data_IF_288118830537
#
_entry.id   IF_288118830537
#
_cell.length_a   1.000
_cell.length_b   1.000
_cell.length_c   1.000
_cell.angle_alpha   90.00
_cell.angle_beta   90.00
_cell.angle_gamma   90.00
#
_symmetry.space_group_name_H-M   'P 1'
#
loop_
_entity.id
_entity.type
_entity.pdbx_description
1 polymer ?
#
# COMPACT_ATOMS: atom_id res chain seq x y z
N UNK A 1 -23.67 -12.90 -4.46
CA UNK A 1 -23.26 -13.90 -3.56
C UNK A 1 -22.78 -12.89 -2.27
N UNK A 2 -22.76 -13.78 -1.06
CA UNK A 2 -22.17 -12.61 0.50
C UNK A 2 -21.06 -13.47 0.44
N UNK A 3 -20.28 -12.20 1.18
CA UNK A 3 -19.03 -12.63 1.00
C UNK A 3 -18.73 -11.83 2.46
N UNK A 4 -17.15 -12.45 3.34
CA UNK A 4 -16.80 -12.09 4.45
C UNK A 4 -15.55 -11.49 4.32
N UNK A 5 -14.75 -9.96 4.18
CA UNK A 5 -13.69 -9.70 4.06
C UNK A 5 -13.01 -9.81 5.63
N UNK A 6 -12.24 -10.52 5.93
CA UNK A 6 -11.64 -10.60 7.30
C UNK A 6 -10.02 -10.61 7.52
N UNK A 7 -10.39 -9.12 8.13
CA UNK A 7 -9.01 -8.71 8.86
C UNK A 7 -8.60 -9.27 10.68
N UNK A 8 -7.35 -9.05 10.90
CA UNK A 8 -7.04 -9.32 12.50
C UNK A 8 -6.44 -8.28 13.29
N UNK A 9 -6.80 -6.89 12.54
CA UNK A 9 -6.64 -5.55 13.53
C UNK A 9 -8.31 -4.88 13.02
N UNK A 10 -7.86 -3.70 13.59
CA UNK A 10 -8.80 -2.85 13.45
C UNK A 10 -8.46 -1.80 12.71
N UNK A 11 -9.85 -1.02 12.58
CA UNK A 11 -9.20 0.02 11.74
C UNK A 11 -8.98 1.41 12.18
N UNK A 12 -7.59 2.36 11.77
CA UNK A 12 -7.06 3.42 11.78
C UNK A 12 -7.41 4.60 10.72
N UNK A 13 -7.69 5.18 10.67
CA UNK A 13 -8.53 6.77 9.74
C UNK A 13 -6.82 6.90 9.22
N UNK A 14 -6.04 7.24 10.32
CA UNK A 14 -4.76 7.29 9.61
C UNK A 14 -3.77 6.68 9.25
N UNK A 15 -4.40 5.68 9.25
CA UNK A 15 -3.45 4.26 8.46
C UNK A 15 -3.94 4.19 7.07
N UNK A 16 -2.62 4.28 6.06
CA UNK A 16 -3.12 3.76 4.67
C UNK A 16 -3.15 2.25 4.10
N UNK A 17 -3.34 1.45 4.81
CA UNK A 17 -3.50 0.11 4.69
C UNK A 17 -5.11 -0.22 5.00
N UNK A 18 -5.40 0.74 6.07
CA UNK A 18 -7.06 1.05 6.90
C UNK A 18 -8.13 1.06 5.03
N UNK A 19 -7.50 2.54 4.82
CA UNK A 19 -8.24 3.10 3.36
C UNK A 19 -7.69 2.11 2.38
N UNK A 20 -6.64 1.56 2.33
CA UNK A 20 -6.78 0.11 1.16
C UNK A 20 -7.78 -0.89 1.29
N UNK A 21 -8.17 -1.22 2.56
CA UNK A 21 -9.26 -2.12 3.11
C UNK A 21 -10.23 -1.47 2.75
N UNK A 22 -10.74 -0.13 2.94
CA UNK A 22 -11.87 0.30 2.81
C UNK A 22 -12.17 -0.26 1.11
N UNK A 23 -11.23 0.70 0.71
CA UNK A 23 -11.08 0.46 -1.03
C UNK A 23 -11.38 -1.05 -1.64
N UNK A 24 -10.80 -2.16 -0.90
CA UNK A 24 -10.80 -3.57 -1.48
C UNK A 24 -12.08 -3.68 -1.17
N UNK A 25 -12.90 -3.52 -0.04
CA UNK A 25 -14.63 -4.10 0.27
C UNK A 25 -15.61 -3.31 -0.62
N UNK A 26 -15.05 -2.28 -1.05
CA UNK A 26 -16.15 -0.95 -1.82
C UNK A 26 -16.09 -2.27 -3.50
N UNK A 27 -14.70 -1.97 -3.92
CA UNK A 27 -14.71 -2.82 -5.19
C UNK A 27 -15.18 -4.14 -5.29
N UNK A 28 -15.35 -4.91 -4.35
CA UNK A 28 -16.13 -6.09 -3.97
C UNK A 28 -17.16 -6.30 -4.46
N UNK A 29 -17.54 -4.77 -3.55
CA UNK A 29 -19.60 -4.34 -4.02
C UNK A 29 -19.42 -4.21 -5.06
N UNK A 30 -18.88 -3.32 -5.56
CA UNK A 30 -19.13 -2.78 -7.20
C UNK A 30 -18.87 -3.94 -8.20
N UNK A 31 -18.03 -5.09 -7.78
CA UNK A 31 -18.54 -6.37 -8.54
C UNK A 31 -19.87 -7.14 -8.52
N UNK A 32 -20.03 -6.32 -7.46
CA UNK A 32 -21.96 -7.26 -7.28
C UNK A 32 -22.24 -8.14 -6.13
N UNK A 33 -20.37 -8.41 -5.11
CA UNK A 33 -20.99 -8.64 -3.98
C UNK A 33 -21.83 -8.13 -2.91
N UNK A 34 -22.24 -8.85 -1.93
CA UNK A 34 -23.08 -8.50 -1.02
C UNK A 34 -21.57 -8.28 0.45
N UNK A 35 -20.95 -7.92 0.38
CA UNK A 35 -19.87 -7.66 1.54
C UNK A 35 -19.67 -7.19 3.26
N UNK A 36 -19.82 -8.42 3.96
CA UNK A 36 -19.68 -7.93 5.11
C UNK A 36 -18.11 -7.92 5.77
N UNK A 37 -17.51 -6.82 6.63
CA UNK A 37 -16.42 -6.71 7.34
C UNK A 37 -16.36 -7.34 8.49
N UNK A 38 -15.10 -8.06 8.36
CA UNK A 38 -15.10 -9.31 10.04
C UNK A 38 -13.54 -8.24 10.48
N UNK A 39 -13.61 -7.78 11.52
CA UNK A 39 -12.71 -7.46 12.59
C UNK A 39 -12.20 -7.43 13.99
N UNK A 40 -11.37 -6.97 14.04
CA UNK A 40 -10.80 -7.11 15.54
C UNK A 40 -10.18 -5.65 15.93
N UNK A 41 -11.04 -5.35 17.04
CA UNK A 41 -11.08 -3.86 17.85
C UNK A 41 -10.91 -3.95 19.13
N UNK A 42 -10.40 -3.10 19.84
CA UNK A 42 -10.21 -3.05 21.17
C UNK A 42 -10.94 -1.66 21.52
N UNK A 43 -11.79 -1.17 21.99
CA UNK A 43 -13.25 -0.47 22.12
C UNK A 43 -12.35 0.43 23.52
N UNK A 44 -12.96 1.64 23.85
CA UNK A 44 -12.83 3.18 24.69
C UNK A 44 -12.25 2.67 26.04
N UNK A 45 -13.27 1.44 26.22
CA UNK A 45 -13.46 0.46 27.82
C UNK A 45 -12.15 -0.32 28.19
N UNK A 46 -11.53 -0.77 27.24
CA UNK A 46 -10.74 -1.97 26.44
C UNK A 46 -10.92 -3.09 26.58
N UNK A 47 -11.95 -3.21 26.39
CA UNK A 47 -12.95 -4.84 25.49
C UNK A 47 -12.29 -5.08 24.49
N UNK A 48 -12.19 -6.32 23.98
CA UNK A 48 -11.60 -7.16 23.11
C UNK A 48 -12.44 -7.85 22.14
N UNK A 49 -13.01 -6.93 20.92
CA UNK A 49 -13.99 -7.58 19.99
C UNK A 49 -13.66 -8.07 18.96
N UNK A 50 -14.38 -9.23 18.62
CA UNK A 50 -14.55 -8.91 17.09
C UNK A 50 -15.67 -8.51 16.55
N UNK A 51 -16.18 -7.69 15.59
CA UNK A 51 -16.99 -7.00 14.93
C UNK A 51 -17.40 -7.53 13.32
N UNK A 52 -18.57 -7.82 12.87
CA UNK A 52 -18.69 -8.26 11.79
C UNK A 52 -19.56 -6.90 11.36
N UNK A 53 -19.19 -5.86 10.46
CA UNK A 53 -19.82 -4.57 10.11
C UNK A 53 -19.64 -3.58 11.65
N UNK A 54 -21.25 -3.71 11.83
CA UNK A 54 -21.39 -2.54 13.37
C UNK A 54 -22.11 -3.62 14.29
N UNK A 55 -21.88 -5.23 14.17
CA UNK A 55 -22.29 -5.94 14.93
C UNK A 55 -21.73 -6.59 15.80
N UNK A 56 -21.60 -6.94 17.42
CA UNK A 56 -20.47 -7.53 17.93
C UNK A 56 -20.71 -9.56 18.34
N UNK A 57 -19.86 -10.03 17.14
CA UNK A 57 -19.79 -11.12 16.84
C UNK A 57 -19.08 -11.86 18.50
N UNK A 58 -18.38 -11.33 19.17
CA UNK A 58 -17.87 -11.55 20.24
C UNK A 58 -17.39 -10.54 21.42
N UNK A 59 -17.08 -10.62 22.34
CA UNK A 59 -16.41 -9.98 23.57
C UNK A 59 -16.04 -10.45 24.41
N UNK A 60 -14.90 -10.81 24.08
CA UNK A 60 -13.54 -11.09 25.18
C UNK A 60 -13.45 -10.48 26.60
N UNK A 61 -14.11 -9.05 26.61
CA UNK A 61 -13.64 -8.82 27.97
C UNK A 61 -11.95 -7.81 27.76
N UNK A 62 -11.51 -7.90 28.97
CA UNK A 62 -10.20 -6.92 29.27
C UNK A 62 -9.64 -7.61 29.90
N UNK A 63 -8.00 -7.10 29.80
CA UNK A 63 -7.29 -8.13 30.47
C UNK A 63 -6.93 -8.67 29.78
N UNK A 64 -5.85 -10.42 30.48
CA UNK A 64 -4.86 -10.90 30.17
C UNK A 64 -5.09 -11.82 29.07
N UNK A 65 -6.25 -12.60 30.08
CA UNK A 65 -7.46 -13.55 29.83
C UNK A 65 -7.92 -13.44 27.74
N UNK A 66 -8.39 -11.96 27.77
CA UNK A 66 -8.89 -11.84 26.73
C UNK A 66 -7.86 -11.28 25.58
N UNK A 67 -7.09 -11.33 25.70
CA UNK A 67 -5.35 -10.97 25.01
C UNK A 67 -5.26 -12.60 24.35
N UNK A 68 -4.95 -13.65 25.44
CA UNK A 68 -5.05 -14.71 25.04
C UNK A 68 -5.84 -15.79 23.94
N UNK A 69 -7.21 -15.26 24.59
CA UNK A 69 -8.31 -15.85 23.91
C UNK A 69 -8.66 -15.76 21.86
N UNK A 70 -8.66 -13.88 21.87
CA UNK A 70 -8.42 -13.62 20.31
C UNK A 70 -7.64 -14.59 19.38
N UNK A 71 -6.51 -15.19 20.33
CA UNK A 71 -5.81 -15.44 19.38
C UNK A 71 -6.11 -17.05 19.12
N UNK A 72 -6.57 -17.87 19.56
CA UNK A 72 -7.04 -18.93 19.93
C UNK A 72 -8.20 -19.06 19.62
N UNK A 73 -9.51 -18.48 19.73
CA UNK A 73 -10.66 -18.91 19.40
C UNK A 73 -11.20 -17.92 18.36
N UNK A 74 -11.66 -18.38 17.27
CA UNK A 74 -12.20 -18.11 16.01
C UNK A 74 -13.43 -18.80 16.10
N UNK A 75 -14.02 -19.66 16.56
CA UNK A 75 -15.32 -20.50 16.05
C UNK A 75 -16.50 -19.61 15.63
N UNK A 76 -16.84 -18.28 16.56
CA UNK A 76 -17.84 -17.38 16.53
C UNK A 76 -17.87 -16.99 14.64
N UNK A 77 -16.75 -16.58 14.20
CA UNK A 77 -16.23 -16.38 13.15
C UNK A 77 -17.18 -17.39 11.97
N UNK A 78 -16.81 -18.89 12.40
CA UNK A 78 -17.31 -20.09 11.47
C UNK A 78 -18.79 -19.94 11.20
N UNK A 79 -19.07 -19.93 12.43
CA UNK A 79 -21.23 -19.55 12.91
C UNK A 79 -21.43 -18.72 12.66
N UNK A 80 -21.04 -17.30 12.22
CA UNK A 80 -21.41 -16.60 11.33
C UNK A 80 -21.41 -16.72 10.16
N UNK A 81 -20.65 -17.19 9.49
CA UNK A 81 -20.40 -17.75 8.30
C UNK A 81 -22.01 -18.61 7.79
N UNK A 82 -21.74 -20.00 8.54
CA UNK A 82 -22.59 -20.82 8.29
C UNK A 82 -24.05 -19.79 8.36
N UNK A 83 -24.31 -18.72 9.59
CA UNK A 83 -25.81 -18.57 10.14
C UNK A 83 -26.07 -17.25 8.38
N UNK A 84 -25.21 -16.80 8.04
CA UNK A 84 -25.40 -15.74 7.06
C UNK A 84 -25.29 -16.32 5.62
N UNK A 85 -25.10 -17.80 5.44
CA UNK A 85 -24.48 -18.42 4.64
C UNK A 85 -23.59 -17.71 3.07
N UNK A 86 -22.49 -17.10 4.20
CA UNK A 86 -21.63 -16.38 3.36
C UNK A 86 -20.98 -17.70 2.73
N UNK A 87 -20.81 -17.02 1.25
CA UNK A 87 -20.37 -18.22 0.39
C UNK A 87 -18.67 -18.04 -0.17
N UNK A 88 -17.77 -16.73 0.23
CA UNK A 88 -16.71 -16.15 -0.01
C UNK A 88 -16.38 -15.38 1.32
N UNK A 89 -14.87 -16.06 1.59
CA UNK A 89 -14.00 -15.56 2.78
C UNK A 89 -12.79 -15.19 2.45
N UNK A 90 -12.65 -13.65 2.17
CA UNK A 90 -11.42 -13.36 1.79
C UNK A 90 -11.03 -12.48 3.17
N UNK A 91 -9.70 -13.46 3.52
CA UNK A 91 -8.80 -13.16 4.62
C UNK A 91 -7.31 -12.27 4.45
N UNK A 92 -7.40 -11.35 4.81
CA UNK A 92 -5.93 -10.40 4.84
C UNK A 92 -5.04 -10.98 5.52
N UNK A 93 -4.56 -11.47 5.25
CA UNK A 93 -3.37 -12.51 6.07
C UNK A 93 -2.15 -11.39 7.37
N UNK A 94 -2.49 -11.78 8.62
CA UNK A 94 -1.69 -11.17 9.39
C UNK A 94 -0.46 -12.22 9.84
N UNK A 95 0.66 -12.65 8.68
CA UNK A 95 1.24 -13.51 8.76
C UNK A 95 1.49 -14.60 10.48
N UNK A 96 -0.08 -15.02 10.47
CA UNK A 96 0.01 -16.27 11.56
C UNK A 96 -0.35 -17.34 11.16
N UNK A 97 0.11 -18.56 10.31
CA UNK A 97 -0.38 -19.54 10.50
C UNK A 97 -0.24 -20.31 11.43
N UNK A 98 -0.81 -20.82 11.47
CA UNK A 98 -0.44 -21.78 13.17
C UNK A 98 -2.08 -22.93 13.77
N UNK A 99 -2.28 -24.01 14.55
CA UNK A 99 -3.30 -24.76 14.48
C UNK A 99 -4.49 -24.10 14.79
N UNK A 100 -4.70 -23.11 15.34
CA UNK A 100 -5.98 -22.38 15.35
C UNK A 100 -6.85 -22.15 13.92
N UNK A 101 -5.47 -21.09 13.37
CA UNK A 101 -6.19 -20.80 12.03
C UNK A 101 -6.06 -21.58 11.02
N UNK A 102 -5.65 -22.69 11.23
CA UNK A 102 -5.68 -24.25 10.43
C UNK A 102 -7.22 -24.62 10.93
N UNK A 103 -7.59 -24.62 11.60
CA UNK A 103 -8.89 -24.91 12.31
C UNK A 103 -10.21 -24.18 11.63
N UNK A 104 -9.97 -22.98 12.04
CA UNK A 104 -10.75 -21.80 11.48
C UNK A 104 -10.77 -21.96 10.06
N UNK A 105 -9.98 -22.14 8.71
CA UNK A 105 -10.11 -22.27 7.81
C UNK A 105 -11.04 -23.53 7.48
N UNK A 106 -11.00 -24.78 8.08
CA UNK A 106 -11.10 -26.01 8.16
C UNK A 106 -12.76 -25.46 8.06
N UNK A 107 -12.97 -25.32 9.73
CA UNK A 107 -14.54 -24.75 9.99
C UNK A 107 -15.43 -23.91 9.24
N UNK A 108 -14.58 -22.92 7.85
CA UNK A 108 -15.06 -22.03 7.07
C UNK A 108 -15.63 -22.73 5.81
N UNK A 109 -14.73 -23.56 5.45
CA UNK A 109 -14.68 -24.50 4.59
C UNK A 109 -16.10 -25.65 5.03
N UNK A 110 -16.14 -26.39 6.22
CA UNK A 110 -17.04 -26.59 6.15
C UNK A 110 -18.33 -26.10 6.25
N UNK A 111 -18.64 -25.05 6.84
CA UNK A 111 -19.68 -23.98 6.40
C UNK A 111 -20.34 -23.61 5.08
N UNK A 112 -19.18 -24.47 4.37
CA UNK A 112 -19.61 -24.14 2.47
C UNK A 112 -19.21 -22.78 2.18
N UNK A 113 -17.85 -22.30 2.84
CA UNK A 113 -17.34 -21.22 2.07
C UNK A 113 -16.39 -21.53 1.56
N UNK A 114 -15.75 -20.63 0.06
CA UNK A 114 -14.61 -20.54 -0.50
C UNK A 114 -13.68 -20.12 0.43
N UNK A 115 -12.74 -19.94 0.82
CA UNK A 115 -11.89 -19.51 1.27
C UNK A 115 -10.38 -18.94 0.63
N UNK A 116 -9.97 -17.11 0.57
CA UNK A 116 -8.89 -17.14 0.21
C UNK A 116 -8.36 -16.15 0.26
N UNK A 117 -6.97 -16.35 0.66
CA UNK A 117 -5.88 -15.12 1.73
C UNK A 117 -5.08 -14.32 1.07
N UNK A 118 -4.73 -13.13 0.95
CA UNK A 118 -4.08 -12.29 0.35
C UNK A 118 -2.91 -11.85 1.45
N UNK A 119 -1.83 -12.32 0.45
CA UNK A 119 -0.52 -11.72 1.39
C UNK A 119 0.03 -11.36 0.58
N UNK A 120 -0.04 -9.62 1.84
CA UNK A 120 0.48 -8.14 1.25
C UNK A 120 1.74 -8.06 0.48
N UNK A 121 2.65 -8.83 1.78
CA UNK A 121 4.24 -8.57 0.87
C UNK A 121 4.68 -10.18 0.99
N UNK A 122 5.25 -10.50 -0.13
CA UNK A 122 6.07 -11.83 -0.22
C UNK A 122 7.42 -11.65 -1.31
N UNK A 123 8.31 -12.02 -0.55
CA UNK A 123 8.66 -12.94 0.76
C UNK A 123 8.77 -11.72 2.20
N UNK A 124 8.09 -12.29 2.95
CA UNK A 124 7.49 -11.53 4.60
C UNK A 124 8.27 -11.70 5.32
N UNK A 125 9.50 -13.02 5.65
CA UNK A 125 10.38 -13.34 6.79
C UNK A 125 11.46 -11.93 6.88
N UNK A 126 11.92 -10.79 6.03
CA UNK A 126 12.66 -9.99 6.38
C UNK A 126 11.66 -9.48 7.41
N UNK A 127 10.33 -9.16 7.49
CA UNK A 127 9.50 -7.71 8.17
C UNK A 127 9.65 -8.40 10.19
N UNK A 128 10.24 -9.30 10.33
CA UNK A 128 10.28 -10.15 11.47
C UNK A 128 11.22 -9.58 11.92
N UNK A 129 11.94 -8.22 13.05
CA UNK A 129 12.81 -8.05 13.01
C UNK A 129 13.05 -8.17 14.85
N UNK A 130 11.91 -8.02 15.85
CA UNK A 130 11.91 -8.25 17.22
C UNK A 130 12.15 -9.57 17.31
N UNK A 131 13.09 -9.97 18.52
CA UNK A 131 13.17 -11.43 19.36
C UNK A 131 11.42 -12.17 19.38
N UNK A 132 10.66 -11.46 19.77
CA UNK A 132 9.28 -11.81 19.94
C UNK A 132 8.63 -12.48 18.54
N UNK A 133 8.73 -11.66 17.62
CA UNK A 133 7.92 -11.74 16.18
C UNK A 133 9.07 -12.63 15.12
N UNK A 134 10.40 -12.85 15.63
CA UNK A 134 11.06 -14.21 14.92
C UNK A 134 10.33 -15.68 15.71
N UNK A 135 10.01 -15.57 16.91
CA UNK A 135 9.74 -16.85 17.71
C UNK A 135 8.27 -16.91 16.92
N UNK A 136 7.26 -15.60 16.53
CA UNK A 136 5.94 -16.04 15.72
C UNK A 136 6.20 -16.54 14.19
N UNK A 137 7.71 -15.84 13.73
CA UNK A 137 7.77 -16.25 12.44
C UNK A 137 7.85 -17.63 12.26
N UNK A 138 9.03 -18.61 13.27
CA UNK A 138 9.45 -19.80 13.49
C UNK A 138 7.96 -20.54 13.67
N UNK A 139 6.97 -20.22 14.09
CA UNK A 139 5.40 -20.76 14.37
C UNK A 139 4.97 -21.11 12.78
N UNK A 140 4.57 -19.86 12.43
CA UNK A 140 4.18 -19.80 10.86
C UNK A 140 4.93 -20.25 10.02
N UNK A 141 6.36 -20.39 9.86
CA UNK A 141 7.19 -21.78 9.31
C UNK A 141 6.65 -22.94 9.00
N UNK A 142 6.58 -23.09 10.42
CA UNK A 142 6.13 -24.58 10.92
C UNK A 142 4.83 -24.89 10.08
N UNK A 143 3.79 -24.18 10.21
CA UNK A 143 2.17 -24.26 9.29
C UNK A 143 1.72 -23.18 8.34
N UNK A 144 2.69 -22.81 7.71
CA UNK A 144 1.89 -21.92 6.76
C UNK A 144 1.99 -22.99 5.09
N UNK A 145 2.81 -23.37 4.97
CA UNK A 145 2.33 -24.57 4.27
C UNK A 145 0.78 -25.88 4.41
N UNK A 146 0.57 -26.18 5.50
CA UNK A 146 -0.84 -26.83 5.50
C UNK A 146 -1.73 -25.58 5.84
N UNK A 147 -1.62 -24.47 6.29
CA UNK A 147 -2.34 -23.57 6.33
C UNK A 147 -3.04 -22.71 4.50
N UNK A 148 -1.61 -22.84 3.67
CA UNK A 148 -1.97 -22.05 2.49
C UNK A 148 -2.63 -23.93 1.53
N UNK A 149 -2.61 -25.21 1.54
CA UNK A 149 -2.93 -25.73 1.21
C UNK A 149 -4.53 -26.12 1.54
N UNK A 150 -4.97 -25.57 2.78
CA UNK A 150 -6.44 -25.34 2.85
C UNK A 150 -7.28 -24.22 1.76
N UNK A 151 -6.67 -23.38 1.91
CA UNK A 151 -6.98 -22.31 0.87
C UNK A 151 -7.70 -22.29 -0.25
N UNK A 152 -8.52 -21.95 -0.67
CA UNK A 152 -9.12 -22.06 -2.24
C UNK A 152 -8.33 -21.31 -3.10
N UNK A 153 -7.35 -20.36 -2.92
CA UNK A 153 -6.86 -19.29 -3.68
C UNK A 153 -5.65 -18.31 -2.67
N UNK A 154 -4.44 -18.41 -3.41
CA UNK A 154 -3.81 -17.05 -2.35
C UNK A 154 -3.81 -16.08 -3.53
N UNK A 155 -3.46 -15.13 -3.05
CA UNK A 155 -3.75 -13.85 -3.63
C UNK A 155 -2.79 -12.98 -3.02
N UNK A 156 -1.54 -12.58 -4.40
CA UNK A 156 -0.33 -11.34 -3.89
C UNK A 156 -0.42 -10.73 -4.91
N UNK A 157 0.49 -9.34 -4.29
CA UNK A 157 0.94 -8.11 -5.11
C UNK A 157 2.35 -8.47 -5.95
N UNK A 158 2.77 -9.14 -5.16
CA UNK A 158 3.92 -9.93 -5.97
C UNK A 158 4.10 -10.89 -7.17
N UNK A 159 4.82 -10.71 -7.86
CA UNK A 159 5.23 -11.44 -8.94
C UNK A 159 5.30 -13.09 -9.07
N UNK A 160 5.25 -13.62 -8.13
CA UNK A 160 5.51 -15.06 -7.29
C UNK A 160 4.43 -16.25 -7.99
N UNK A 161 4.38 -16.53 -8.70
CA UNK A 161 4.06 -17.37 -9.30
C UNK A 161 3.00 -18.64 -8.74
N UNK A 162 3.77 -18.87 -7.29
CA UNK A 162 3.25 -20.05 -6.45
C UNK A 162 4.20 -19.47 -5.17
N UNK A 163 3.38 -19.68 -3.63
CA UNK A 163 3.86 -19.47 -2.40
C UNK A 163 3.05 -20.31 -1.90
N UNK A 164 4.36 -21.01 -0.96
CA UNK A 164 4.29 -22.13 0.09
C UNK A 164 3.74 -23.03 -0.62
N UNK A 165 4.04 -23.52 -1.74
CA UNK A 165 3.25 -24.84 -2.74
C UNK A 165 1.67 -24.50 -3.03
N UNK A 166 1.24 -23.44 -3.72
CA UNK A 166 0.23 -22.77 -4.22
C UNK A 166 0.03 -22.11 -4.88
N UNK A 167 -0.32 -22.24 -5.95
CA UNK A 167 -0.24 -21.59 -7.43
C UNK A 167 -1.71 -19.97 -6.87
N UNK A 168 -0.60 -18.77 -7.00
CA UNK A 168 -1.33 -17.91 -6.75
C UNK A 168 -2.11 -16.58 -7.96
N UNK A 169 -3.04 -16.11 -7.52
CA UNK A 169 -3.46 -15.01 -8.14
C UNK A 169 -3.24 -13.91 -8.17
N UNK A 170 -2.36 -13.44 -8.83
CA UNK A 170 -1.34 -12.10 -8.57
C UNK A 170 -2.14 -11.25 -9.35
N UNK A 171 -2.19 -9.93 -8.40
CA UNK A 171 -3.30 -8.86 -8.69
C UNK A 171 -2.06 -7.95 -8.25
N UNK A 172 -2.47 -6.69 -8.82
CA UNK A 172 -1.81 -5.19 -8.15
C UNK A 172 -2.70 -4.49 -7.60
N UNK A 173 -1.48 -3.40 -6.41
CA UNK A 173 -2.53 -2.65 -5.49
C UNK A 173 -3.39 -1.83 -6.39
N UNK A 174 -4.98 -1.20 -6.22
CA UNK A 174 -5.29 -0.91 -7.00
C UNK A 174 -5.88 0.89 -6.71
N UNK A 175 -6.00 1.27 -7.63
CA UNK A 175 -6.73 3.24 -6.73
C UNK A 175 -8.50 2.95 -6.63
N UNK A 176 -8.55 4.08 -6.27
CA UNK A 176 -10.20 4.47 -6.14
C UNK A 176 -9.90 5.64 -6.78
N UNK A 177 -10.69 5.79 -8.01
CA UNK A 177 -10.70 6.82 -8.83
C UNK A 177 -11.63 7.77 -8.38
N UNK A 178 -12.84 7.46 -8.00
CA UNK A 178 -13.33 7.97 -7.38
C UNK A 178 -13.32 9.38 -5.94
N UNK A 179 -12.07 8.37 -5.47
CA UNK A 179 -11.54 9.25 -4.08
C UNK A 179 -10.32 10.17 -4.24
N UNK A 180 -9.74 9.99 -5.24
CA UNK A 180 -8.53 10.73 -5.97
C UNK A 180 -8.82 11.76 -7.18
N UNK A 181 -8.33 13.10 -6.50
CA UNK A 181 -8.79 13.72 -8.03
C UNK A 181 -8.04 13.64 -9.08
N UNK A 182 -8.19 14.19 -10.02
CA UNK A 182 -7.39 14.43 -11.15
C UNK A 182 -7.13 15.88 -11.06
N UNK A 183 -5.57 16.16 -11.42
CA UNK A 183 -4.81 17.60 -11.61
C UNK A 183 -5.73 18.36 -12.47
N UNK A 184 -6.31 19.43 -12.19
CA UNK A 184 -6.86 20.09 -13.30
C UNK A 184 -5.94 21.46 -13.67
N UNK A 185 -5.08 22.25 -13.01
CA UNK A 185 -4.42 23.63 -12.76
C UNK A 185 -3.06 22.13 -13.53
N UNK A 186 -2.44 23.29 -14.76
CA UNK A 186 -1.55 23.08 -15.40
C UNK A 186 -0.30 24.55 -15.39
N UNK A 187 0.47 24.06 -14.34
CA UNK A 187 1.14 25.24 -14.03
C UNK A 187 1.67 26.02 -15.28
N UNK A 188 2.46 27.14 -14.94
CA UNK A 188 3.21 27.98 -16.29
C UNK A 188 4.76 27.02 -15.96
N UNK A 189 5.40 26.34 -16.26
CA UNK A 189 6.56 25.88 -15.71
C UNK A 189 7.96 26.05 -17.01
N UNK A 190 7.50 27.62 -17.49
CA UNK A 190 8.54 27.67 -18.59
C UNK A 190 9.84 28.66 -18.02
N UNK A 191 9.56 28.55 -16.07
CA UNK A 191 10.88 29.43 -15.66
C UNK A 191 10.93 28.25 -14.63
N UNK A 192 9.95 27.42 -13.74
CA UNK A 192 9.88 26.76 -12.60
C UNK A 192 9.86 25.65 -12.66
N UNK A 193 9.77 24.64 -12.08
CA UNK A 193 9.08 23.09 -11.58
C UNK A 193 8.90 22.43 -10.25
N UNK A 194 7.43 22.18 -9.88
CA UNK A 194 7.68 22.13 -8.20
C UNK A 194 7.37 20.41 -8.10
N UNK A 195 8.63 19.89 -7.84
CA UNK A 195 8.21 18.11 -7.58
C UNK A 195 7.57 18.46 -5.73
N UNK A 196 6.79 17.06 -6.08
CA UNK A 196 5.87 16.87 -4.77
C UNK A 196 6.50 15.15 -4.35
N UNK A 197 6.58 15.08 -3.20
CA UNK A 197 7.08 13.99 -2.29
C UNK A 197 6.33 13.40 -0.91
N UNK A 198 4.83 12.51 -1.17
CA UNK A 198 4.23 12.38 -0.33
C UNK A 198 4.79 11.14 0.77
N UNK A 199 5.03 11.46 2.41
CA UNK A 199 5.08 10.24 2.96
C UNK A 199 5.53 10.52 4.15
N UNK A 200 5.11 9.69 5.03
CA UNK A 200 5.95 9.51 6.06
C UNK A 200 7.13 9.01 5.70
N UNK A 201 8.14 9.86 6.03
CA UNK A 201 9.86 9.67 5.28
C UNK A 201 10.31 8.79 6.28
N UNK A 202 10.46 7.84 5.78
CA UNK A 202 11.77 6.53 5.78
C UNK A 202 12.65 7.00 5.31
N UNK A 203 13.98 5.66 5.08
CA UNK A 203 15.12 5.66 4.50
C UNK A 203 14.95 4.98 3.10
N UNK A 204 13.85 3.94 2.81
CA UNK A 204 13.31 3.85 1.79
C UNK A 204 13.00 4.69 0.82
N UNK A 205 12.18 6.11 1.03
CA UNK A 205 12.07 7.01 0.43
C UNK A 205 13.29 7.76 -0.33
N UNK A 206 14.20 7.73 0.19
CA UNK A 206 15.15 8.05 -0.60
C UNK A 206 15.50 9.50 -1.35
N UNK A 207 14.44 10.63 -0.06
CA UNK A 207 14.04 11.94 -0.69
C UNK A 207 16.12 12.80 -0.36
N UNK A 208 16.86 12.23 0.09
CA UNK A 208 17.91 12.64 0.57
C UNK A 208 18.73 12.59 -0.87
N UNK A 209 18.76 11.39 -2.10
CA UNK A 209 19.32 11.84 -3.09
C UNK A 209 18.43 12.61 -4.03
N UNK A 210 16.97 13.26 -3.99
CA UNK A 210 16.63 14.46 -4.80
C UNK A 210 17.73 15.79 -4.13
N UNK A 211 17.39 15.86 -2.62
CA UNK A 211 18.17 17.13 -2.05
C UNK A 211 19.51 16.83 -2.63
N UNK A 212 20.54 15.57 -2.80
CA UNK A 212 21.78 15.82 -3.44
C UNK A 212 21.57 16.16 -4.67
N UNK A 213 20.54 15.28 -5.79
CA UNK A 213 20.96 15.81 -6.82
C UNK A 213 20.20 17.84 -6.56
N UNK A 214 19.55 18.36 -6.20
CA UNK A 214 19.67 19.62 -5.96
C UNK A 214 20.66 20.82 -5.48
N UNK A 215 21.39 19.80 -4.68
CA UNK A 215 22.73 20.17 -4.40
C UNK A 215 23.83 20.77 -5.67
N UNK A 216 23.73 19.63 -6.23
CA UNK A 216 24.50 19.47 -7.45
C UNK A 216 23.93 20.56 -8.80
N UNK A 217 22.73 20.74 -9.03
CA UNK A 217 22.32 21.50 -10.10
C UNK A 217 22.44 22.99 -9.28
N UNK A 218 22.63 23.50 -8.26
CA UNK A 218 22.81 24.71 -7.92
C UNK A 218 23.93 24.94 -7.37
N UNK A 219 24.98 23.85 -7.52
CA UNK A 219 26.26 24.75 -7.61
C UNK A 219 27.14 25.59 -9.07
N UNK A 220 25.70 26.31 -9.41
CA UNK A 220 26.24 26.97 -10.65
C UNK A 220 24.55 27.58 -10.57
N UNK A 221 24.54 29.43 -10.90
CA UNK A 221 23.61 29.81 -11.06
C UNK A 221 22.51 29.37 -12.28
N UNK A 222 21.24 29.14 -12.10
CA UNK A 222 20.23 28.76 -12.46
C UNK A 222 19.19 29.66 -12.46
N UNK A 223 18.75 30.12 -13.68
CA UNK A 223 17.31 31.03 -14.08
C UNK A 223 16.36 29.91 -13.99
N UNK A 224 16.15 28.79 -14.11
CA UNK A 224 15.05 27.71 -13.90
C UNK A 224 15.30 27.26 -13.03
N UNK A 225 14.19 27.88 -11.76
CA UNK A 225 14.09 27.03 -10.36
C UNK A 225 13.27 25.45 -10.05
N UNK A 226 14.03 24.51 -9.28
CA UNK A 226 13.12 23.90 -8.80
C UNK A 226 12.97 23.70 -7.84
N UNK A 227 11.46 23.59 -7.00
CA UNK A 227 11.34 23.40 -5.71
C UNK A 227 11.07 22.06 -5.43
N UNK A 228 11.06 21.50 -3.83
CA UNK A 228 10.69 20.13 -3.39
C UNK A 228 9.90 20.30 -2.24
N UNK A 229 8.77 20.18 -2.55
CA UNK A 229 7.91 19.85 -1.54
C UNK A 229 7.50 18.24 -0.89
N UNK A 230 8.68 18.65 0.48
CA UNK A 230 8.21 17.13 1.03
C UNK A 230 6.80 17.28 2.15
N UNK A 231 5.84 16.17 1.77
CA UNK A 231 4.43 16.19 2.53
C UNK A 231 4.74 15.17 3.69
N UNK A 232 4.67 15.57 4.63
CA UNK A 232 4.15 14.26 5.66
C UNK A 232 5.57 14.38 6.68
N UNK A 233 5.87 13.78 7.63
CA UNK A 233 6.36 13.84 9.15
C UNK A 233 8.15 12.73 8.60
N UNK A 234 9.22 13.99 9.27
CA UNK A 234 10.72 13.54 8.92
C UNK A 234 10.85 12.39 10.38
N UNK A 235 9.92 11.39 10.11
CA UNK A 235 9.92 10.62 11.54
C UNK A 235 10.74 9.34 11.92
N UNK A 236 11.77 9.16 10.99
CA UNK A 236 12.94 8.87 11.44
C UNK A 236 14.10 9.61 11.51
N UNK A 237 14.91 9.43 12.97
CA UNK A 237 16.01 10.05 13.64
C UNK A 237 17.16 9.88 12.35
N UNK A 238 17.39 9.00 11.47
CA UNK A 238 18.32 8.71 10.42
C UNK A 238 17.64 9.96 8.88
N UNK A 239 16.77 10.14 8.86
CA UNK A 239 15.79 10.67 7.80
C UNK A 239 16.59 12.54 8.51
N UNK A 240 15.98 12.96 9.42
CA UNK A 240 16.02 14.32 9.92
C UNK A 240 17.68 14.46 10.18
N UNK A 241 19.08 13.32 10.65
CA UNK A 241 19.97 14.15 10.59
C UNK A 241 20.95 13.97 9.27
N UNK A 242 20.20 13.27 8.79
CA UNK A 242 20.56 12.94 6.62
C UNK A 242 20.32 14.32 6.11
N UNK A 243 18.61 14.63 6.07
CA UNK A 243 17.95 15.69 4.99
C UNK A 243 18.12 17.17 5.62
N UNK A 244 17.95 17.40 7.10
CA UNK A 244 18.12 18.81 7.54
C UNK A 244 19.42 19.12 7.28
N UNK A 245 20.35 18.74 7.74
CA UNK A 245 21.80 19.12 7.85
C UNK A 245 22.15 19.66 6.49
N UNK A 246 21.75 18.74 5.26
CA UNK A 246 21.95 18.66 3.85
C UNK A 246 21.18 19.99 3.36
N UNK A 247 19.88 20.12 3.29
CA UNK A 247 19.48 21.30 3.41
C UNK A 247 20.30 22.74 3.60
N UNK A 248 20.14 22.77 4.77
CA UNK A 248 21.19 23.83 5.78
C UNK A 248 22.41 23.97 5.40
N UNK A 249 23.36 23.05 4.96
CA UNK A 249 24.99 22.96 4.06
C UNK A 249 25.03 23.92 3.16
N UNK A 250 24.04 23.61 2.11
CA UNK A 250 24.26 23.88 0.73
C UNK A 250 22.82 24.77 0.72
N UNK A 251 22.15 25.59 1.48
CA UNK A 251 21.48 26.96 1.66
C UNK A 251 20.06 26.41 0.36
N UNK A 252 19.73 25.32 0.76
CA UNK A 252 18.53 24.64 0.20
C UNK A 252 17.63 25.29 0.43
N UNK A 253 17.10 26.29 1.70
CA UNK A 253 16.42 26.42 2.29
C UNK A 253 14.97 27.08 1.72
N UNK A 254 15.42 27.74 0.35
CA UNK A 254 14.38 28.69 -0.72
C UNK A 254 13.64 27.71 -1.40
N UNK A 255 15.10 26.17 -1.53
CA UNK A 255 13.74 25.29 -2.23
C UNK A 255 13.51 24.32 -2.39
N UNK A 256 13.82 23.77 -0.88
CA UNK A 256 13.25 22.34 -0.26
C UNK A 256 12.05 23.42 0.83
N UNK A 257 10.75 22.37 0.74
CA UNK A 257 9.96 23.16 1.10
C UNK A 257 9.08 22.19 2.40
N UNK A 258 9.06 21.95 3.62
CA UNK A 258 8.54 21.33 4.33
C UNK A 258 7.26 21.38 5.03
N UNK A 259 6.50 20.45 4.43
CA UNK A 259 4.62 20.96 4.35
C UNK A 259 4.43 20.07 6.13
N UNK A 260 5.07 19.41 6.55
CA UNK A 260 4.88 18.44 7.54
C UNK A 260 2.99 17.75 7.02
N UNK A 261 3.10 16.79 7.61
CA UNK A 261 1.96 15.88 7.34
C UNK A 261 0.06 16.61 6.99
N UNK A 262 -0.17 16.29 5.52
CA UNK A 262 -1.19 16.84 5.20
C UNK A 262 -2.39 15.78 4.91
N UNK A 263 -3.41 15.85 4.92
CA UNK A 263 -4.42 15.24 4.25
C UNK A 263 -5.73 15.44 3.75
N UNK A 264 -6.63 14.72 2.95
CA UNK A 264 -7.71 15.50 2.28
C UNK A 264 -7.64 16.54 1.84
N UNK A 265 -8.22 17.53 1.69
CA UNK A 265 -8.57 19.00 1.06
C UNK A 265 -7.18 19.57 0.96
N UNK A 266 -6.54 19.54 1.46
CA UNK A 266 -5.29 20.43 2.05
C UNK A 266 -4.21 19.41 1.27
N UNK A 267 -3.97 18.31 1.09
CA UNK A 267 -3.14 17.35 0.32
C UNK A 267 -3.71 17.34 -0.84
N UNK A 268 -5.24 17.57 -1.16
CA UNK A 268 -5.11 17.52 -2.68
C UNK A 268 -4.83 19.06 -3.56
N UNK A 269 -4.65 20.02 -2.80
CA UNK A 269 -4.86 21.40 -2.72
C UNK A 269 -2.85 21.38 -3.23
N UNK A 270 -2.17 20.97 -2.58
CA UNK A 270 -0.43 20.46 -2.98
C UNK A 270 0.05 19.53 -4.11
N UNK A 271 -0.79 19.02 -4.05
CA UNK A 271 -0.81 17.86 -5.63
C UNK A 271 -1.26 19.12 -6.56
N UNK A 272 -2.17 19.85 -6.66
CA UNK A 272 -2.65 21.24 -7.94
C UNK A 272 -1.81 21.79 -8.20
N UNK A 273 -1.01 22.33 -7.19
CA UNK A 273 0.24 23.19 -7.32
C UNK A 273 1.40 22.29 -8.12
N UNK A 274 2.01 20.78 -7.86
CA UNK A 274 2.86 20.10 -8.10
C UNK A 274 2.76 19.82 -9.69
N UNK A 275 4.23 19.27 -10.23
CA UNK A 275 4.13 19.25 -12.13
C UNK A 275 4.33 18.01 -11.92
N UNK A 276 5.57 17.61 -11.12
CA UNK A 276 6.21 16.40 -11.09
C UNK A 276 6.25 15.77 -9.60
N UNK A 277 5.98 13.97 -9.77
CA UNK A 277 6.05 13.21 -8.66
C UNK A 277 7.09 12.66 -8.19
N UNK A 278 7.29 12.86 -6.84
CA UNK A 278 8.51 11.81 -6.24
C UNK A 278 8.26 10.48 -5.42
N UNK A 279 7.85 9.18 -6.34
CA UNK A 279 8.37 7.84 -5.67
C UNK A 279 8.70 7.39 -4.65
N UNK A 280 9.05 6.16 -4.13
CA UNK A 280 9.88 5.58 -3.80
C UNK A 280 11.79 5.43 -4.18
N UNK A 281 12.90 6.08 -4.11
CA UNK A 281 14.14 6.23 -4.76
C UNK A 281 14.79 5.20 -3.90
N UNK A 282 15.11 4.87 -2.66
CA UNK A 282 15.73 4.30 -1.40
C UNK A 282 15.87 2.80 -1.66
N UNK A 283 14.67 2.31 -2.25
CA UNK A 283 14.24 0.94 -1.65
C UNK A 283 15.17 -0.51 -1.89
N UNK A 284 16.13 -0.24 -2.59
CA UNK A 284 16.98 -1.17 -2.39
C UNK A 284 18.20 -1.39 -1.22
N UNK A 285 17.92 0.19 -0.34
CA UNK A 285 18.06 -0.17 1.36
C UNK A 285 17.43 -0.61 2.06
N UNK A 286 16.62 -1.49 1.91
CA UNK A 286 15.82 -2.47 2.55
C UNK A 286 15.77 -3.92 1.81
N UNK A 287 16.55 -3.93 0.87
CA UNK A 287 16.69 -4.99 -0.35
C UNK A 287 15.37 -5.58 -1.05
N UNK A 288 14.63 -4.37 -1.22
CA UNK A 288 12.74 -4.64 -1.57
C UNK A 288 13.35 -3.94 -2.82
N UNK A 289 13.94 -4.86 -4.25
CA UNK A 289 13.58 -3.83 -5.80
C UNK A 289 12.79 -4.04 -6.55
N UNK A 290 11.51 -5.29 -6.28
CA UNK A 290 10.26 -5.50 -7.05
C UNK A 290 9.40 -5.38 -5.95
N UNK A 291 8.63 -4.00 -6.21
CA UNK A 291 7.18 -3.85 -5.54
C UNK A 291 6.10 -2.85 -6.17
N UNK A 292 5.22 -3.23 -6.23
CA UNK A 292 3.90 -2.31 -6.89
C UNK A 292 3.42 -1.46 -5.78
N UNK A 293 3.68 0.12 -5.62
CA UNK A 293 3.81 0.72 -4.63
C UNK A 293 2.50 1.41 -4.68
N UNK A 294 1.44 2.04 -3.42
CA UNK A 294 0.30 2.76 -3.85
C UNK A 294 0.63 3.88 -4.18
N UNK A 295 1.72 4.73 -3.77
CA UNK A 295 2.03 5.60 -4.68
C UNK A 295 2.51 6.09 -6.01
N UNK A 296 2.80 5.27 -7.00
CA UNK A 296 2.75 5.12 -8.31
C UNK A 296 1.40 5.29 -8.73
N UNK A 297 0.38 4.40 -8.20
CA UNK A 297 -0.73 4.09 -8.60
C UNK A 297 -1.72 5.65 -8.03
N UNK A 298 -1.48 6.33 -7.38
CA UNK A 298 -1.81 7.63 -6.60
C UNK A 298 -1.52 8.48 -7.53
N UNK A 299 -0.49 9.02 -7.91
CA UNK A 299 -0.09 10.23 -8.68
C UNK A 299 0.02 10.10 -9.95
N UNK A 300 -0.03 8.78 -10.75
CA UNK A 300 -0.80 7.98 -12.31
C UNK A 300 -2.15 8.85 -12.12
N UNK A 301 -3.38 8.33 -10.88
CA UNK A 301 -4.48 8.58 -11.14
C UNK A 301 -4.69 10.28 -10.65
N UNK A 302 -3.67 11.18 -9.99
CA UNK A 302 -3.49 12.56 -10.31
C UNK A 302 -3.14 13.23 -11.51
N UNK A 303 -2.66 12.26 -11.82
CA UNK A 303 -2.49 12.80 -13.48
C UNK A 303 -1.20 13.81 -13.33
N UNK A 304 -0.12 12.84 -12.55
CA UNK A 304 1.13 13.52 -12.66
C UNK A 304 2.35 12.71 -12.87
N UNK A 305 3.09 12.59 -14.35
CA UNK A 305 4.43 12.57 -14.18
C UNK A 305 5.32 12.21 -12.99
N UNK A 306 6.26 10.93 -12.58
CA UNK A 306 6.72 10.71 -11.80
C UNK A 306 8.30 10.02 -12.14
N UNK A 307 9.12 10.02 -10.51
CA UNK A 307 10.50 8.97 -10.52
C UNK A 307 10.57 8.24 -9.69
N UNK A 308 10.89 7.31 -10.21
CA UNK A 308 10.88 5.92 -8.90
C UNK A 308 12.06 5.10 -9.21
N UNK A 309 12.85 4.57 -8.58
CA UNK A 309 13.88 3.54 -8.40
C UNK A 309 13.75 1.95 -8.66
N UNK A 310 12.43 1.85 -7.83
CA UNK A 310 12.05 0.13 -7.77
C UNK A 310 11.35 -0.59 -9.20
N UNK A 311 11.76 -1.79 -8.67
CA UNK A 311 10.69 -2.39 -10.08
C UNK A 311 8.92 -2.36 -9.74
N UNK A 312 8.50 -2.18 -11.20
CA UNK A 312 6.96 -1.97 -10.69
C UNK A 312 6.58 -2.28 -12.30
N UNK A 313 6.25 -3.52 -12.37
CA UNK A 313 5.70 -4.23 -13.86
C UNK A 313 4.69 -2.95 -14.57
N UNK A 314 3.74 -2.22 -13.54
CA UNK A 314 2.77 -1.54 -14.38
C UNK A 314 2.83 -0.42 -14.66
N UNK A 315 3.92 -0.01 -14.43
CA UNK A 315 5.12 1.70 -14.77
C UNK A 315 6.20 1.33 -15.78
N UNK A 316 6.92 0.26 -15.66
CA UNK A 316 8.23 0.31 -15.85
C UNK A 316 8.43 1.15 -17.46
N UNK A 317 7.68 1.25 -18.46
CA UNK A 317 7.63 1.60 -19.78
C UNK A 317 6.77 2.40 -20.18
N UNK A 318 5.97 3.38 -18.61
CA UNK A 318 5.11 4.05 -18.77
C UNK A 318 6.13 5.69 -19.72
N UNK A 319 5.26 6.34 -20.55
CA UNK A 319 6.25 7.45 -21.49
C UNK A 319 6.41 8.40 -20.32
N UNK A 320 5.10 8.77 -19.19
CA UNK A 320 5.54 9.85 -18.27
C UNK A 320 6.07 9.84 -17.06
N UNK A 321 7.28 8.45 -17.19
CA UNK A 321 7.84 7.90 -15.86
C UNK A 321 9.24 8.08 -16.07
N UNK A 322 9.92 8.41 -15.39
CA UNK A 322 11.25 8.61 -15.02
C UNK A 322 12.17 7.53 -14.05
N UNK A 323 12.56 6.32 -14.73
CA UNK A 323 13.39 5.16 -13.68
C UNK A 323 14.59 5.70 -13.25
N UNK A 324 15.03 5.61 -12.52
CA UNK A 324 15.87 5.95 -11.69
C UNK A 324 16.79 4.89 -11.28
N UNK A 325 18.13 4.92 -11.15
CA UNK A 325 18.82 3.77 -10.44
C UNK A 325 18.59 3.21 -9.47
N UNK A 326 18.66 2.03 -9.06
CA UNK A 326 18.55 1.03 -7.60
C UNK A 326 19.84 1.83 -6.38
N UNK A 327 20.37 2.64 -6.45
CA UNK A 327 21.83 3.10 -6.06
C UNK A 327 21.33 4.24 -5.11
N UNK A 328 22.71 4.76 -5.00
CA UNK A 328 22.94 6.15 -3.99
C UNK A 328 23.15 6.86 -4.64
N UNK A 329 23.06 7.17 -5.99
CA UNK A 329 23.77 8.36 -7.03
C UNK A 329 22.79 9.42 -6.75
N UNK A 330 23.02 10.42 -6.46
CA UNK A 330 22.26 12.00 -6.54
C UNK A 330 21.15 11.90 -8.00
N UNK A 331 19.93 11.95 -7.71
CA UNK A 331 19.03 12.58 -8.77
C UNK A 331 19.10 13.47 -9.86
N UNK A 332 19.20 12.99 -11.04
CA UNK A 332 19.73 14.00 -12.04
C UNK A 332 18.49 14.85 -12.19
N UNK A 333 18.43 16.11 -11.91
CA UNK A 333 17.52 17.19 -12.15
C UNK A 333 17.10 17.57 -13.48
N UNK A 334 18.02 17.45 -14.06
CA UNK A 334 18.10 18.25 -15.47
C UNK A 334 17.46 17.20 -16.12
N UNK A 335 17.56 15.85 -15.98
CA UNK A 335 16.76 14.54 -16.12
C UNK A 335 14.86 15.05 -16.31
N UNK A 336 14.76 15.30 -14.88
CA UNK A 336 13.49 15.78 -14.52
C UNK A 336 13.09 16.66 -15.12
N UNK A 337 13.75 17.86 -15.49
CA UNK A 337 13.11 19.07 -16.10
C UNK A 337 13.30 18.76 -17.75
N UNK A 338 13.82 17.89 -18.23
CA UNK A 338 13.67 17.66 -19.50
C UNK A 338 12.60 16.78 -20.00
N UNK A 339 12.36 15.46 -18.87
CA UNK A 339 10.74 14.33 -19.24
C UNK A 339 9.82 15.55 -19.18
N UNK A 340 9.52 16.37 -18.04
CA UNK A 340 8.67 17.26 -17.95
C UNK A 340 8.02 17.99 -18.90
N UNK A 341 9.43 18.50 -19.11
CA UNK A 341 8.89 19.75 -20.89
C UNK A 341 8.74 18.99 -21.69
N UNK A 342 9.25 17.58 -22.21
CA UNK A 342 8.73 17.02 -23.43
C UNK A 342 7.44 15.81 -23.16
N UNK A 343 6.76 16.06 -21.91
CA UNK A 343 5.56 15.43 -21.66
C UNK A 343 4.60 15.96 -22.35
N UNK A 344 4.01 15.02 -23.34
CA UNK A 344 2.69 15.45 -23.81
C UNK A 344 1.47 14.97 -23.70
N UNK A 345 1.44 14.17 -22.74
CA UNK A 345 0.10 13.58 -22.40
C UNK A 345 -0.45 14.29 -21.04
N UNK A 346 -1.82 15.02 -21.50
CA UNK A 346 -2.50 15.47 -20.20
C UNK A 346 -2.86 14.98 -19.01
N UNK A 347 -2.75 15.61 -17.51
CA UNK A 347 -3.30 15.17 -16.82
C UNK A 347 -4.08 13.43 -16.89
N UNK A 348 -5.70 14.14 -17.40
CA UNK A 348 -6.36 12.86 -17.40
C UNK A 348 -5.77 11.45 -18.53
N UNK A 349 -5.17 11.99 -19.83
CA UNK A 349 -4.20 10.81 -20.27
C UNK A 349 -3.52 10.10 -19.36
N UNK A 350 -2.64 10.42 -18.41
CA UNK A 350 -2.01 9.98 -17.19
C UNK A 350 -2.79 8.81 -16.81
N UNK A 351 -3.77 9.91 -16.35
CA UNK A 351 -4.84 8.63 -14.88
C UNK A 351 -5.51 7.82 -15.81
N UNK A 352 -6.03 7.70 -17.43
CA UNK A 352 -7.08 6.66 -17.95
C UNK A 352 -5.91 6.27 -18.82
N UNK A 353 -4.82 6.13 -18.28
CA UNK A 353 -3.39 5.15 -19.02
C UNK A 353 -3.70 3.84 -17.66
N UNK A 354 -4.00 3.74 -16.62
CA UNK A 354 -4.48 3.09 -15.34
C UNK A 354 -5.72 2.56 -15.01
N UNK A 355 -6.29 3.57 -15.82
CA UNK A 355 -8.15 3.46 -15.27
C UNK A 355 -8.58 1.97 -15.32
N UNK A 356 -8.20 1.11 -16.22
CA UNK A 356 -9.04 0.01 -16.56
C UNK A 356 -8.60 -1.02 -16.21
N UNK A 357 -7.12 -1.01 -15.69
CA UNK A 357 -6.22 -1.75 -15.42
C UNK A 357 -5.86 -2.21 -14.20
N UNK A 358 -5.98 -0.48 -12.97
CA UNK A 358 -5.49 -0.72 -11.93
C UNK A 358 -6.69 0.03 -10.97
N UNK A 359 -7.99 0.24 -11.45
CA UNK A 359 -9.26 0.17 -10.49
C UNK A 359 -8.84 -0.92 -9.52
N UNK A 360 -9.40 -0.74 -7.99
CA UNK A 360 -9.57 -1.53 -7.36
C UNK A 360 -10.74 -2.58 -7.67
N UNK A 361 -11.56 -2.17 -8.70
CA UNK A 361 -12.80 -2.89 -9.37
C UNK A 361 -12.17 -4.09 -10.22
N UNK A 362 -11.20 -3.58 -11.29
CA UNK A 362 -10.52 -4.68 -12.03
C UNK A 362 -9.58 -5.58 -11.08
N UNK A 363 -8.86 -5.26 -10.32
CA UNK A 363 -8.18 -5.98 -9.68
C UNK A 363 -9.07 -7.04 -8.71
N UNK A 364 -10.06 -6.93 -7.78
CA UNK A 364 -11.24 -7.51 -7.37
C UNK A 364 -11.66 -8.33 -8.07
N UNK A 365 -12.27 -8.16 -9.66
CA UNK A 365 -13.14 -9.35 -10.76
C UNK A 365 -11.74 -9.91 -11.18
N UNK A 366 -10.54 -9.88 -11.10
CA UNK A 366 -9.39 -10.93 -11.33
C UNK A 366 -9.51 -11.86 -10.54
N UNK A 367 -9.83 -11.35 -8.87
CA UNK A 367 -9.84 -12.69 -8.09
C UNK A 367 -10.61 -13.27 -8.27
N UNK A 368 -11.90 -12.56 -8.38
CA UNK A 368 -13.20 -13.50 -8.76
C UNK A 368 -13.26 -14.51 -9.81
N UNK A 369 -12.68 -13.76 -10.68
CA UNK A 369 -12.63 -14.51 -12.59
C UNK A 369 -11.79 -15.93 -12.00
N UNK A 370 -10.59 -15.85 -11.74
CA UNK A 370 -9.58 -16.94 -10.83
C UNK A 370 -10.64 -17.97 -10.10
N UNK A 371 -10.96 -17.87 -9.28
CA UNK A 371 -12.01 -18.19 -8.08
C UNK A 371 -13.05 -19.33 -8.87
N UNK A 372 -14.09 -18.47 -9.67
CA UNK A 372 -15.18 -19.30 -10.68
C UNK A 372 -14.45 -19.83 -11.56
N UNK A 373 -13.25 -20.04 -12.11
CA UNK A 373 -12.94 -20.91 -13.46
C UNK A 373 -12.34 -22.70 -12.21
N UNK A 374 -12.10 -22.45 -11.70
CA UNK A 374 -11.82 -23.41 -10.86
C UNK A 374 -12.78 -24.37 -10.45
N UNK A 375 -14.07 -23.70 -10.87
CA UNK A 375 -15.27 -24.77 -10.54
C UNK A 375 -15.37 -25.83 -11.99
#
# INVERSE_FOLDING_TARGET
>A
MKALFLIFHGFDEANGISKKIRYQVKALKDCGLDVRTCYYEVSSDGNRRWMADNEILTDFGSGMSAKIRKRFDFSFIANYVSQEKIALVYIRSFHNANPFTIRMVKQLKYAGAKVVMEIPTYPYDQEYVTRFMKLELAVDRCFRHSLVRKMDGIITFSDAREIFGKKTIRISNGIDFDAVPVKQHINDTSSELHLIGVAEVHYWHGFDRIISGLTKYYQTPRDYKVYFHIVGALSGERERQKILPLIKQYQLEPYVILHGAHRGRTLDQLFEHADFAICSLGRHRSGITNIKTLKNREYTARGLAFVYSETDSDFDNRPYVLKAPADESPIDIENLIALYQHQQLSPDEIRSSIKETLSWQAQMQIVLNELLIKN
#
